data_IF_145501010030
#
_entry.id   IF_145501010030
#
_cell.length_a   1.000
_cell.length_b   1.000
_cell.length_c   1.000
_cell.angle_alpha   90.00
_cell.angle_beta   90.00
_cell.angle_gamma   90.00
#
_symmetry.space_group_name_H-M   'P 1'
#
loop_
_entity.id
_entity.type
_entity.pdbx_description
1 polymer ?
#
# COMPACT_ATOMS: atom_id res chain seq x y z
N UNK A 1 11.93 21.77 -4.21
CA UNK A 1 12.17 20.81 -5.77
C UNK A 1 13.04 19.91 -5.40
N UNK A 2 13.05 18.26 -4.81
CA UNK A 2 14.01 17.38 -5.06
C UNK A 2 13.02 16.36 -5.36
N UNK A 3 11.84 16.35 -6.34
CA UNK A 3 10.94 15.04 -6.28
C UNK A 3 11.34 14.33 -7.57
N UNK A 4 12.98 13.71 -7.19
CA UNK A 4 13.68 12.43 -7.79
C UNK A 4 13.87 11.22 -7.19
N UNK A 5 13.61 10.42 -6.19
CA UNK A 5 13.79 9.13 -5.88
C UNK A 5 12.80 8.33 -5.35
N UNK A 6 11.04 8.76 -5.28
CA UNK A 6 10.11 8.80 -5.28
C UNK A 6 9.71 7.51 -6.02
N UNK A 7 9.79 7.45 -7.23
CA UNK A 7 9.15 6.23 -8.29
C UNK A 7 9.77 4.84 -8.51
N UNK A 8 9.36 4.05 -7.19
CA UNK A 8 9.56 3.06 -6.99
C UNK A 8 8.86 2.65 -5.74
N UNK A 9 7.91 1.81 -5.58
CA UNK A 9 7.39 0.56 -4.76
C UNK A 9 6.00 1.38 -3.69
N UNK A 10 5.11 1.02 -4.28
CA UNK A 10 3.65 0.92 -3.35
C UNK A 10 2.97 2.18 -2.86
N UNK A 11 2.27 2.74 -3.47
CA UNK A 11 1.91 3.92 -2.67
C UNK A 11 0.36 3.73 -1.86
N UNK A 12 -0.17 4.91 -1.07
CA UNK A 12 -1.41 4.20 -0.51
C UNK A 12 -2.38 4.64 -1.24
N UNK A 13 -2.13 6.08 -1.77
CA UNK A 13 -3.07 6.66 -2.94
C UNK A 13 -3.63 6.11 -4.64
N UNK A 14 -2.33 5.58 -5.05
CA UNK A 14 -2.18 5.63 -6.60
C UNK A 14 -2.57 3.82 -6.46
N UNK A 15 -1.66 2.95 -5.33
CA UNK A 15 -1.62 1.70 -5.81
C UNK A 15 -2.76 1.24 -4.67
N UNK A 16 -2.59 1.66 -4.11
CA UNK A 16 -4.11 0.70 -2.44
C UNK A 16 -5.01 1.07 -2.86
N UNK A 17 -5.72 2.54 -2.58
CA UNK A 17 -7.07 3.52 -3.07
C UNK A 17 -7.28 3.08 -4.24
N UNK A 18 -6.22 3.52 -5.05
CA UNK A 18 -6.97 2.87 -6.96
C UNK A 18 -7.40 1.86 -7.00
N UNK A 19 -6.96 0.53 -6.34
CA UNK A 19 -7.40 -0.90 -6.30
C UNK A 19 -8.41 -0.72 -6.01
N UNK A 20 -8.43 -0.39 -4.85
CA UNK A 20 -9.88 -0.40 -4.14
C UNK A 20 -10.93 0.60 -4.64
N UNK A 21 -10.89 1.62 -5.27
CA UNK A 21 -11.79 1.86 -5.90
C UNK A 21 -12.46 1.30 -7.65
N UNK A 22 -10.93 0.50 -8.00
CA UNK A 22 -11.56 -0.59 -8.91
C UNK A 22 -12.31 -2.19 -8.30
N UNK A 23 -12.28 -1.91 -7.58
CA UNK A 23 -13.42 -3.28 -6.63
C UNK A 23 -12.07 -4.45 -6.46
N UNK A 24 -10.58 -4.44 -6.42
CA UNK A 24 -10.08 -5.23 -5.67
C UNK A 24 -9.26 -4.90 -4.38
N UNK A 25 -9.19 -5.83 -3.33
CA UNK A 25 -8.41 -5.50 -2.17
C UNK A 25 -7.37 -4.95 -2.57
N UNK A 26 -6.91 -3.63 -1.65
CA UNK A 26 -5.61 -3.12 -1.26
C UNK A 26 -5.11 -3.59 -0.54
N UNK A 27 -4.10 -3.88 -0.61
CA UNK A 27 -2.92 -4.64 0.65
C UNK A 27 -1.61 -4.11 0.44
N UNK A 28 -1.28 -3.05 1.61
CA UNK A 28 -0.72 -2.14 1.93
C UNK A 28 0.33 -3.12 2.83
N UNK A 29 1.71 -3.62 2.33
CA UNK A 29 2.61 -3.98 2.70
C UNK A 29 4.22 -3.13 3.99
N UNK A 30 4.54 -3.04 4.52
CA UNK A 30 5.21 -2.67 5.79
C UNK A 30 6.62 -3.12 5.26
N UNK A 31 6.74 -2.23 3.62
CA UNK A 31 8.38 -2.86 3.50
C UNK A 31 9.44 -1.77 3.70
N UNK A 32 10.04 -0.97 3.37
CA UNK A 32 11.41 -0.13 3.53
C UNK A 32 11.26 1.11 2.83
N UNK A 33 9.89 1.21 2.12
CA UNK A 33 9.27 2.71 1.78
C UNK A 33 7.85 2.61 2.49
N UNK A 34 7.50 1.97 3.21
CA UNK A 34 6.43 2.52 4.09
C UNK A 34 6.68 3.56 4.94
N UNK A 35 5.52 4.66 5.22
CA UNK A 35 5.62 5.92 5.73
C UNK A 35 4.47 6.09 6.31
N UNK A 36 4.28 6.10 8.10
CA UNK A 36 3.17 6.11 9.01
C UNK A 36 2.60 7.21 8.73
N UNK A 37 3.72 8.23 7.98
CA UNK A 37 2.41 9.66 7.75
C UNK A 37 1.80 9.37 6.57
N UNK A 38 2.19 9.11 5.43
CA UNK A 38 1.19 8.82 4.50
C UNK A 38 0.00 7.81 4.79
N UNK A 39 -0.15 7.05 5.45
CA UNK A 39 -1.35 6.24 5.83
C UNK A 39 -2.32 7.40 6.84
N UNK A 40 -1.49 7.53 7.70
CA UNK A 40 -2.27 9.07 8.06
C UNK A 40 -2.64 10.08 7.71
N UNK A 41 -2.34 10.57 6.40
CA UNK A 41 -2.62 12.06 5.32
C UNK A 41 -3.19 11.13 4.53
N UNK A 42 -3.89 9.62 4.34
CA UNK A 42 -4.44 9.17 3.40
C UNK A 42 -5.88 9.84 2.96
N UNK A 43 -6.64 9.94 2.25
CA UNK A 43 -7.94 9.34 1.76
C UNK A 43 -8.47 8.37 2.56
N UNK A 44 -7.87 7.23 2.67
CA UNK A 44 -8.69 6.18 3.13
C UNK A 44 -7.81 5.12 3.78
N UNK A 45 -8.19 3.81 4.57
CA UNK A 45 -7.38 2.62 4.59
C UNK A 45 -7.20 1.75 3.50
N UNK A 46 -6.27 1.00 3.48
CA UNK A 46 -5.89 -0.80 3.19
C UNK A 46 -6.81 -1.20 3.83
N UNK A 47 -7.37 -2.32 2.90
CA UNK A 47 -8.38 -3.62 3.49
C UNK A 47 -7.28 -4.83 4.44
N UNK A 48 -5.89 -4.70 3.89
CA UNK A 48 -5.05 -5.22 4.68
C UNK A 48 -3.45 -4.60 4.95
N UNK A 49 -2.73 -4.64 5.96
CA UNK A 49 -2.08 -4.64 6.35
C UNK A 49 -0.81 -5.46 6.86
N UNK A 50 -0.26 -6.76 6.13
CA UNK A 50 0.85 -7.40 6.44
C UNK A 50 2.08 -6.98 6.88
N UNK A 51 2.79 -7.49 7.67
CA UNK A 51 3.87 -6.62 7.96
C UNK A 51 5.08 -6.86 6.97
N UNK A 52 4.69 -8.05 6.08
CA UNK A 52 5.99 -8.67 5.09
C UNK A 52 5.37 -8.98 3.92
N UNK A 53 5.71 -9.10 2.81
CA UNK A 53 5.58 -9.66 1.60
C UNK A 53 5.35 -10.53 1.29
N UNK A 54 6.01 -11.51 1.98
CA UNK A 54 6.07 -12.88 2.27
C UNK A 54 4.72 -13.31 2.71
N UNK A 55 3.98 -12.56 3.44
CA UNK A 55 2.76 -13.17 3.74
C UNK A 55 1.30 -12.96 3.41
N UNK A 56 1.51 -11.90 1.98
CA UNK A 56 0.74 -11.89 1.12
C UNK A 56 0.20 -13.24 0.49
N UNK A 57 0.92 -14.06 0.11
CA UNK A 57 0.32 -15.30 -0.95
C UNK A 57 -0.70 -15.57 0.14
N UNK A 58 -0.23 -15.98 1.44
CA UNK A 58 -1.56 -16.55 2.23
C UNK A 58 -2.92 -15.77 2.40
N UNK A 59 -2.87 -14.62 1.90
CA UNK A 59 -4.32 -14.20 1.31
C UNK A 59 -5.05 -14.57 0.44
N UNK A 60 -4.37 -15.44 -0.79
CA UNK A 60 -4.80 -15.71 -1.83
C UNK A 60 -5.86 -17.55 -1.92
N UNK A 61 -5.57 -17.76 -0.47
CA UNK A 61 -6.04 -19.07 -0.07
C UNK A 61 -7.42 -19.15 0.68
N UNK A 62 -7.78 -17.95 0.75
CA UNK A 62 -9.11 -17.71 1.14
C UNK A 62 -10.11 -17.86 0.69
#
# INVERSE_FOLDING_TARGET
MNVAIERLLIDIENDVLAAQRCGLTGVLVHTGKYLPEAVASASGTPDVVPDSFADVPVLLDA
#
